data_IF_301854904445
#
_entry.id   IF_301854904445
#
_cell.length_a   1.000
_cell.length_b   1.000
_cell.length_c   1.000
_cell.angle_alpha   90.00
_cell.angle_beta   90.00
_cell.angle_gamma   90.00
#
_symmetry.space_group_name_H-M   'P 1'
#
loop_
_entity.id
_entity.type
_entity.pdbx_description
1 polymer ?
#
# COMPACT_ATOMS: atom_id res chain seq x y z
N UNK A 1 9.05 -11.18 -0.84
CA UNK A 1 7.66 -11.53 -0.91
C UNK A 1 7.07 -10.97 -2.33
N UNK A 2 6.42 -11.58 -3.18
CA UNK A 2 5.59 -11.77 -4.34
C UNK A 2 4.01 -11.16 -3.48
N UNK A 3 3.68 -10.22 -5.03
CA UNK A 3 2.05 -9.79 -5.03
C UNK A 3 1.34 -10.55 -4.63
N UNK A 4 1.22 -11.93 -5.38
CA UNK A 4 0.34 -12.83 -5.48
C UNK A 4 -0.04 -13.53 -3.90
N UNK A 5 1.22 -13.08 -3.59
CA UNK A 5 1.66 -13.99 -1.81
C UNK A 5 0.87 -13.24 -0.39
N UNK A 6 0.58 -12.05 -0.88
CA UNK A 6 0.25 -10.72 0.01
C UNK A 6 -1.21 -11.66 0.33
N UNK A 7 -1.50 -11.77 1.58
CA UNK A 7 -2.63 -12.41 2.34
C UNK A 7 -3.47 -11.46 2.97
N UNK A 8 -2.66 -10.36 3.51
CA UNK A 8 -2.89 -8.85 4.23
C UNK A 8 -2.06 -8.03 4.39
N UNK A 9 -3.06 -6.54 3.92
CA UNK A 9 -2.54 -4.98 4.13
C UNK A 9 -3.31 -4.75 5.00
N UNK A 10 -2.47 -3.85 5.93
CA UNK A 10 -3.17 -3.10 7.02
C UNK A 10 -2.68 -1.83 6.80
N UNK A 11 -3.38 -0.59 6.95
CA UNK A 11 -3.21 0.83 6.85
C UNK A 11 -3.18 1.09 8.66
N UNK A 12 -2.45 1.69 9.06
CA UNK A 12 -2.42 2.31 10.31
C UNK A 12 -2.24 3.97 10.39
N UNK A 13 -3.86 4.19 10.69
CA UNK A 13 -3.86 5.74 10.57
C UNK A 13 -3.09 6.61 11.59
N UNK A 14 -2.86 6.35 12.62
CA UNK A 14 -2.51 6.60 14.00
C UNK A 14 -0.84 7.10 13.76
N UNK A 15 -0.19 6.21 13.15
CA UNK A 15 0.88 5.92 12.53
C UNK A 15 1.38 5.95 11.36
N UNK A 16 0.89 6.30 10.29
CA UNK A 16 0.75 6.43 9.38
C UNK A 16 2.00 5.13 8.54
N UNK A 17 1.37 3.85 9.01
CA UNK A 17 2.10 2.65 8.37
C UNK A 17 1.41 1.57 7.36
N UNK A 18 2.13 1.09 6.87
CA UNK A 18 1.15 0.36 5.63
C UNK A 18 1.67 -1.16 6.13
N UNK A 19 1.22 -2.12 6.65
CA UNK A 19 2.04 -3.35 6.97
C UNK A 19 1.73 -4.22 6.28
N UNK A 20 2.07 -4.77 5.31
CA UNK A 20 1.87 -6.10 4.23
C UNK A 20 2.61 -7.71 5.22
N UNK A 21 1.16 -8.47 5.05
CA UNK A 21 1.68 -9.58 5.50
C UNK A 21 1.22 -10.78 4.70
N UNK A 22 1.96 -11.78 4.64
CA UNK A 22 1.59 -12.85 3.27
C UNK A 22 3.06 -13.94 3.52
N UNK A 23 3.05 -14.99 1.91
CA UNK A 23 3.88 -15.84 2.21
C UNK A 23 5.05 -15.62 1.25
N UNK A 24 6.90 -15.33 2.32
CA UNK A 24 8.05 -15.76 1.20
C UNK A 24 8.26 -16.56 0.53
N UNK A 25 8.79 -16.95 -0.45
CA UNK A 25 9.28 -17.89 -1.33
C UNK A 25 9.57 -19.24 -1.09
N UNK A 26 9.39 -19.40 0.31
CA UNK A 26 10.12 -20.47 1.06
C UNK A 26 8.52 -21.14 1.88
N UNK A 27 6.97 -20.26 1.44
CA UNK A 27 5.80 -20.40 2.41
C UNK A 27 5.96 -20.14 3.79
N UNK A 28 7.31 -19.62 4.31
CA UNK A 28 6.90 -19.21 5.67
C UNK A 28 6.43 -17.63 5.58
N UNK A 29 5.71 -17.16 6.98
CA UNK A 29 4.94 -16.24 7.02
C UNK A 29 5.74 -14.93 7.10
N UNK A 30 5.54 -13.63 6.06
CA UNK A 30 6.81 -12.77 6.58
C UNK A 30 5.58 -11.56 6.51
N UNK A 31 6.10 -10.79 7.07
CA UNK A 31 5.62 -9.26 7.31
C UNK A 31 6.42 -8.20 6.82
N UNK A 32 6.20 -7.24 6.42
CA UNK A 32 7.04 -6.02 6.00
C UNK A 32 6.30 -4.82 6.41
N UNK A 33 6.96 -3.56 6.93
CA UNK A 33 6.41 -2.24 7.67
C UNK A 33 6.99 -1.39 6.98
N UNK A 34 5.78 -0.42 6.03
CA UNK A 34 6.12 0.55 5.39
C UNK A 34 5.78 1.64 6.07
N UNK A 35 6.44 2.95 6.22
CA UNK A 35 6.50 4.00 6.55
C UNK A 35 6.00 5.13 5.36
N UNK A 36 4.64 5.80 5.70
CA UNK A 36 4.32 6.99 4.78
C UNK A 36 4.56 7.96 5.06
N UNK A 37 5.68 8.72 4.22
CA UNK A 37 5.43 9.90 4.75
C UNK A 37 4.60 11.38 4.55
N UNK A 38 3.64 11.12 3.99
CA UNK A 38 2.12 11.76 3.48
C UNK A 38 0.79 10.96 3.84
N UNK A 39 0.66 10.54 4.93
CA UNK A 39 -0.35 9.73 5.02
C UNK A 39 -1.72 10.25 4.09
N UNK A 40 -1.91 11.75 4.44
CA UNK A 40 -2.76 12.21 3.35
C UNK A 40 -3.14 12.07 2.31
N UNK A 41 -1.69 12.07 1.73
CA UNK A 41 -1.81 12.17 -0.40
C UNK A 41 -1.70 10.66 -0.30
N UNK A 42 -1.08 9.70 0.64
CA UNK A 42 -1.04 7.99 0.14
C UNK A 42 -3.12 7.94 -0.04
N UNK A 43 -3.81 8.06 1.49
CA UNK A 43 -5.34 8.00 1.53
C UNK A 43 -5.73 8.47 -0.01
N UNK A 44 -5.58 9.99 -0.05
CA UNK A 44 -6.41 10.64 -1.14
C UNK A 44 -6.03 9.94 -2.47
N UNK A 45 -4.81 9.62 -2.89
CA UNK A 45 -4.49 8.16 -4.25
C UNK A 45 -5.22 7.02 -4.24
N UNK A 46 -5.14 6.58 -2.81
CA UNK A 46 -6.12 5.60 -2.85
C UNK A 46 -7.45 5.57 -3.22
N UNK A 47 -8.13 6.66 -2.33
CA UNK A 47 -9.45 6.88 -2.72
C UNK A 47 -9.76 7.26 -4.42
N UNK A 48 -9.02 7.91 -4.90
CA UNK A 48 -8.98 8.66 -6.02
C UNK A 48 -8.95 6.82 -6.56
N UNK A 49 -8.17 6.32 -6.72
CA UNK A 49 -7.61 4.80 -7.50
C UNK A 49 -8.77 4.16 -7.23
N UNK A 50 -9.73 3.79 -6.16
CA UNK A 50 -11.24 3.22 -5.92
C UNK A 50 -12.10 3.44 -6.90
N UNK A 51 -12.43 4.97 -6.64
CA UNK A 51 -13.26 6.06 -7.68
C UNK A 51 -13.25 5.92 -8.90
N UNK A 52 -12.31 5.71 -9.44
CA UNK A 52 -11.60 5.65 -11.21
C UNK A 52 -11.92 3.82 -11.32
N UNK A 53 -13.16 3.86 -12.43
CA UNK A 53 -13.25 2.61 -13.16
C UNK A 53 -12.07 1.89 -13.88
N UNK A 54 -11.28 2.91 -14.60
CA UNK A 54 -10.58 3.13 -15.80
C UNK A 54 -9.15 2.50 -15.02
N UNK A 55 -8.88 2.02 -13.73
CA UNK A 55 -7.50 1.98 -13.69
C UNK A 55 -6.14 2.77 -13.90
N UNK A 56 -6.11 4.12 -14.26
CA UNK A 56 -5.73 5.18 -14.40
C UNK A 56 -3.79 4.89 -13.44
N UNK A 57 -2.82 5.00 -14.13
CA UNK A 57 -1.79 5.34 -12.91
C UNK A 57 -2.11 6.83 -12.23
N UNK A 58 -1.83 6.66 -10.93
CA UNK A 58 -2.44 7.99 -10.11
C UNK A 58 -0.63 8.65 -9.89
N UNK A 59 -0.16 9.99 -10.29
CA UNK A 59 0.83 10.56 -10.05
C UNK A 59 0.97 10.78 -8.49
N UNK A 60 1.34 10.03 -7.72
CA UNK A 60 1.84 10.42 -6.17
C UNK A 60 3.11 11.24 -6.50
N UNK A 61 2.72 12.20 -5.95
CA UNK A 61 4.31 13.76 -5.85
C UNK A 61 4.02 14.71 -6.73
N UNK A 62 4.14 16.10 -6.18
CA UNK A 62 4.79 17.02 -6.82
C UNK A 62 5.59 17.26 -7.93
N UNK A 63 4.98 16.78 -9.60
CA UNK A 63 6.03 17.42 -10.32
C UNK A 63 6.79 18.67 -10.17
N UNK A 64 7.92 18.70 -10.12
CA UNK A 64 9.15 19.36 -9.92
C UNK A 64 10.05 19.37 -10.80
#
# INVERSE_FOLDING_TARGET
MRLRELQEMRYDQDTGQLKLSGLNAFNKAKSVTVSIDSPEEFLNAVKTALADADSKPIAMGKDR
#
